data_IF_204423277331
#
_entry.id   IF_204423277331
#
_cell.length_a   1.000
_cell.length_b   1.000
_cell.length_c   1.000
_cell.angle_alpha   90.00
_cell.angle_beta   90.00
_cell.angle_gamma   90.00
#
_symmetry.space_group_name_H-M   'P 1'
#
loop_
_entity.id
_entity.type
_entity.pdbx_description
1 polymer ?
#
# COMPACT_ATOMS: atom_id res chain seq x y z
N UNK A 1 -14.13 -23.01 10.07
CA UNK A 1 -13.01 -22.16 10.69
C UNK A 1 -12.84 -20.94 10.29
N UNK A 2 -12.38 -20.30 11.13
CA UNK A 2 -12.48 -18.66 10.96
C UNK A 2 -10.97 -18.71 9.81
N UNK A 3 -11.38 -17.87 8.79
CA UNK A 3 -10.44 -17.57 7.40
C UNK A 3 -9.62 -16.39 7.46
N UNK A 4 -8.31 -17.13 7.50
CA UNK A 4 -7.14 -15.97 7.93
C UNK A 4 -7.93 -14.25 6.93
N UNK A 5 -7.91 -13.25 7.61
CA UNK A 5 -7.94 -11.99 6.50
C UNK A 5 -6.70 -11.03 6.69
N UNK A 6 -6.50 -10.92 5.28
CA UNK A 6 -5.63 -9.58 5.34
C UNK A 6 -6.35 -7.75 4.81
N UNK A 7 -5.66 -7.16 5.90
CA UNK A 7 -6.30 -6.07 5.55
C UNK A 7 -4.92 -4.75 4.78
N UNK A 8 -5.66 -4.72 3.66
CA UNK A 8 -5.25 -3.91 2.67
C UNK A 8 -5.79 -2.55 3.09
N UNK A 9 -4.74 -1.35 2.88
CA UNK A 9 -4.70 0.08 3.16
C UNK A 9 -4.24 0.82 2.23
N UNK A 10 -5.27 2.15 1.92
CA UNK A 10 -4.33 3.15 1.32
C UNK A 10 -4.96 4.27 1.71
N UNK A 11 -4.38 5.23 1.85
CA UNK A 11 -4.69 6.91 1.92
C UNK A 11 -4.10 7.54 0.76
N UNK A 12 -5.08 8.83 0.44
CA UNK A 12 -4.57 10.11 -0.23
C UNK A 12 -5.70 10.65 -1.07
N UNK A 13 -5.46 11.77 -1.72
CA UNK A 13 -6.83 12.29 -2.86
C UNK A 13 -6.25 11.26 -3.78
N UNK A 14 -7.58 9.91 -4.67
CA UNK A 14 -7.51 9.47 -5.28
C UNK A 14 -7.35 10.01 -6.44
N UNK A 15 -6.59 9.60 -7.48
CA UNK A 15 -6.44 10.19 -8.90
C UNK A 15 -6.68 9.22 -9.99
N UNK A 16 -6.65 9.02 -11.09
CA UNK A 16 -6.78 8.17 -12.36
C UNK A 16 -4.92 7.25 -12.28
N UNK A 17 -4.18 8.26 -11.97
CA UNK A 17 -2.36 7.69 -11.70
C UNK A 17 -2.53 6.67 -10.74
N UNK A 18 -3.27 6.97 -9.58
CA UNK A 18 -3.61 5.57 -8.38
C UNK A 18 -3.22 4.33 -9.07
N UNK A 19 -4.99 3.92 -9.38
CA UNK A 19 -4.80 2.85 -10.46
C UNK A 19 -5.52 2.09 -9.64
N UNK A 20 -5.84 1.97 -8.37
CA UNK A 20 -6.17 1.04 -7.77
C UNK A 20 -7.69 0.07 -8.12
N UNK A 21 -8.29 0.53 -9.76
CA UNK A 21 -8.93 -0.54 -10.30
C UNK A 21 -7.97 -2.03 -10.61
N UNK A 22 -6.90 -1.95 -10.58
CA UNK A 22 -6.04 -3.37 -10.71
C UNK A 22 -6.27 -3.63 -9.35
N UNK A 23 -6.28 -3.01 -8.47
CA UNK A 23 -6.27 -3.98 -7.14
C UNK A 23 -8.06 -4.61 -7.27
N UNK A 24 -8.74 -3.85 -6.95
CA UNK A 24 -10.27 -3.84 -7.08
C UNK A 24 -10.47 -5.62 -8.21
N UNK A 25 -10.14 -5.43 -9.26
CA UNK A 25 -10.22 -6.14 -10.30
C UNK A 25 -9.74 -7.83 -9.87
N UNK A 26 -8.48 -7.32 -9.32
CA UNK A 26 -7.62 -8.33 -8.91
C UNK A 26 -8.32 -9.61 -7.48
N UNK A 27 -8.94 -8.22 -6.57
CA UNK A 27 -10.24 -8.64 -6.07
C UNK A 27 -11.14 -9.70 -6.26
N UNK A 28 -11.78 -9.20 -6.95
CA UNK A 28 -12.71 -10.08 -8.00
C UNK A 28 -12.77 -10.94 -8.42
N UNK A 29 -11.52 -11.56 -9.49
CA UNK A 29 -10.56 -12.24 -9.57
C UNK A 29 -10.31 -13.34 -8.66
N UNK A 30 -9.90 -13.23 -7.64
CA UNK A 30 -9.42 -13.69 -6.85
C UNK A 30 -10.64 -14.13 -6.10
N UNK A 31 -11.42 -13.94 -5.51
CA UNK A 31 -13.14 -14.34 -5.39
C UNK A 31 -13.82 -15.43 -5.99
N UNK A 32 -13.17 -15.33 -7.23
CA UNK A 32 -13.85 -16.82 -8.25
C UNK A 32 -13.89 -18.08 -7.84
N UNK A 33 -12.55 -18.28 -6.64
CA UNK A 33 -12.35 -19.28 -6.14
C UNK A 33 -12.57 -19.21 -5.06
N UNK A 34 -12.57 -20.88 -4.19
CA UNK A 34 -12.22 -20.63 -2.68
C UNK A 34 -10.95 -20.45 -2.37
N UNK A 35 -11.04 -19.81 -1.05
CA UNK A 35 -9.69 -19.55 -0.39
C UNK A 35 -9.43 -19.48 0.97
N UNK A 36 -8.65 -19.99 1.46
CA UNK A 36 -8.62 -19.72 3.28
C UNK A 36 -8.55 -18.31 3.38
N UNK A 37 -7.81 -17.58 2.49
CA UNK A 37 -7.51 -15.79 2.86
C UNK A 37 -8.38 -15.39 2.06
N UNK A 38 -8.58 -14.14 3.40
CA UNK A 38 -9.98 -13.20 2.61
C UNK A 38 -9.53 -11.88 2.74
N UNK A 39 -9.42 -10.96 1.55
CA UNK A 39 -9.29 -9.87 2.34
C UNK A 39 -9.98 -8.46 2.34
N UNK A 40 -9.44 -7.40 3.18
CA UNK A 40 -10.48 -6.70 3.41
C UNK A 40 -9.87 -5.24 2.91
N UNK A 41 -10.22 -4.00 1.76
CA UNK A 41 -9.30 -2.94 1.88
C UNK A 41 -10.03 -1.74 2.26
N UNK A 42 -9.32 -1.45 2.88
CA UNK A 42 -9.60 -0.32 3.79
C UNK A 42 -9.11 1.22 2.59
N UNK A 43 -9.82 2.08 2.41
CA UNK A 43 -9.89 3.22 1.13
C UNK A 43 -9.94 4.30 2.47
N UNK A 44 -8.74 5.32 2.66
CA UNK A 44 -9.12 6.48 4.00
C UNK A 44 -8.87 7.60 2.15
N UNK A 45 -9.89 8.91 2.38
CA UNK A 45 -9.56 9.84 1.35
C UNK A 45 -10.55 10.47 0.31
N UNK A 46 -10.32 11.41 -0.46
CA UNK A 46 -10.91 11.26 -1.37
C UNK A 46 -10.92 11.66 -2.66
N UNK A 47 -11.41 12.39 -3.63
CA UNK A 47 -10.42 12.77 -5.15
C UNK A 47 -11.38 12.82 -6.50
N UNK A 48 -10.78 12.82 -7.37
CA UNK A 48 -11.78 12.72 -8.70
C UNK A 48 -11.76 11.22 -8.97
N UNK A 49 -11.37 10.48 -8.71
CA UNK A 49 -11.14 8.75 -9.04
C UNK A 49 -12.28 8.25 -7.78
N UNK A 50 -12.89 9.08 -6.66
CA UNK A 50 -13.09 8.05 -5.92
C UNK A 50 -14.83 7.50 -6.35
N UNK A 51 -15.66 8.44 -6.87
CA UNK A 51 -17.08 7.80 -7.48
C UNK A 51 -16.48 6.34 -8.44
N UNK A 52 -15.89 6.75 -9.44
CA UNK A 52 -14.84 5.44 -10.49
C UNK A 52 -14.81 4.27 -9.25
N UNK A 53 -13.79 4.27 -8.36
CA UNK A 53 -14.11 3.19 -7.78
C UNK A 53 -15.37 2.78 -6.97
N UNK A 54 -15.60 3.73 -6.46
CA UNK A 54 -17.58 3.05 -5.68
C UNK A 54 -18.53 2.00 -6.54
N UNK A 55 -18.51 2.96 -7.81
CA UNK A 55 -19.25 2.59 -9.24
C UNK A 55 -18.70 1.01 -9.03
N UNK A 56 -17.26 0.61 -9.51
CA UNK A 56 -16.69 -0.33 -9.82
C UNK A 56 -16.30 -1.88 -8.59
N UNK A 57 -16.56 -1.32 -7.45
CA UNK A 57 -16.43 -1.87 -6.72
C UNK A 57 -18.53 -2.54 -6.27
N UNK A 58 -19.19 -1.55 -6.37
CA UNK A 58 -20.68 -2.15 -6.53
C UNK A 58 -20.87 -2.85 -7.80
N UNK A 59 -20.16 -2.96 -8.88
CA UNK A 59 -20.49 -3.32 -10.51
C UNK A 59 -19.95 -4.71 -10.30
N UNK A 60 -18.61 -5.04 -9.25
CA UNK A 60 -18.19 -6.09 -9.02
C UNK A 60 -18.76 -7.04 -7.71
N UNK A 61 -19.89 -6.30 -7.07
CA UNK A 61 -20.26 -6.78 -5.63
C UNK A 61 -19.22 -7.37 -4.69
N UNK A 62 -18.19 -6.23 -4.44
CA UNK A 62 -16.73 -5.99 -3.53
C UNK A 62 -17.11 -4.94 -2.12
N UNK A 63 -18.84 -4.83 -2.19
CA UNK A 63 -19.22 -4.34 -0.99
C UNK A 63 -18.87 -4.56 0.29
N UNK A 64 -18.97 -5.70 0.65
CA UNK A 64 -18.44 -6.39 1.94
C UNK A 64 -16.95 -6.48 1.91
N UNK A 65 -16.07 -6.30 1.10
CA UNK A 65 -14.70 -6.42 1.01
C UNK A 65 -14.23 -4.82 0.98
N UNK A 66 -14.78 -4.17 0.45
CA UNK A 66 -14.14 -2.93 0.24
C UNK A 66 -15.03 -1.71 0.68
N UNK A 67 -13.99 -0.93 1.41
CA UNK A 67 -14.18 0.39 2.48
C UNK A 67 -14.22 1.32 2.21
N UNK A 68 -14.98 2.65 2.01
CA UNK A 68 -14.73 3.91 1.76
C UNK A 68 -15.05 4.70 2.85
N UNK A 69 -13.72 5.04 3.27
CA UNK A 69 -14.04 6.24 4.72
C UNK A 69 -14.42 7.59 4.31
N UNK A 70 -13.97 8.16 3.27
CA UNK A 70 -13.93 9.54 2.69
C UNK A 70 -12.78 9.98 3.42
N UNK A 71 -12.61 11.54 3.59
CA UNK A 71 -11.27 11.99 4.60
C UNK A 71 -11.67 11.67 5.74
N UNK A 72 -10.25 11.51 6.36
CA UNK A 72 -9.94 11.17 7.91
C UNK A 72 -8.66 11.79 8.08
N UNK A 73 -8.36 12.24 9.36
CA UNK A 73 -7.06 12.77 9.89
C UNK A 73 -6.95 12.30 11.39
N UNK A 74 -6.16 12.61 11.80
CA UNK A 74 -5.59 12.73 13.67
C UNK A 74 -6.19 10.94 14.20
N UNK A 75 -6.78 11.07 14.90
CA UNK A 75 -7.26 9.69 15.80
C UNK A 75 -8.20 8.75 14.81
N UNK A 76 -9.03 9.45 14.14
CA UNK A 76 -9.61 8.47 12.73
C UNK A 76 -8.87 7.81 11.58
N UNK A 77 -7.98 8.85 11.38
CA UNK A 77 -7.16 7.84 10.61
C UNK A 77 -6.40 6.76 11.41
N UNK A 78 -5.74 7.14 12.43
CA UNK A 78 -5.03 5.92 13.27
C UNK A 78 -6.16 4.93 13.12
N UNK A 79 -7.31 4.84 13.82
CA UNK A 79 -8.32 3.87 14.28
C UNK A 79 -7.95 2.53 12.73
N UNK A 80 -8.10 3.66 11.93
CA UNK A 80 -8.06 2.62 9.90
C UNK A 80 -7.00 2.06 9.96
N UNK A 81 -5.33 2.73 10.43
CA UNK A 81 -4.20 2.08 10.52
C UNK A 81 -3.41 1.45 11.14
N UNK A 82 -4.43 0.98 12.36
CA UNK A 82 -4.71 -0.01 13.18
C UNK A 82 -4.96 -1.06 12.70
N UNK A 83 -6.10 -1.10 11.82
CA UNK A 83 -6.31 -2.48 11.12
C UNK A 83 -5.51 -2.83 9.86
N UNK A 84 -4.60 -2.09 9.74
CA UNK A 84 -3.82 -2.60 8.10
C UNK A 84 -2.80 -3.35 8.68
N UNK A 85 -2.56 -4.59 7.56
CA UNK A 85 -1.38 -5.23 7.48
C UNK A 85 -0.76 -4.82 6.81
N UNK A 86 -1.16 -4.54 5.32
CA UNK A 86 -0.45 -4.31 3.90
C UNK A 86 -0.59 -2.65 3.63
N UNK A 87 0.20 -1.92 3.32
CA UNK A 87 0.30 -0.69 2.57
C UNK A 87 -0.05 -0.84 1.14
N UNK A 88 -0.44 0.02 0.62
CA UNK A 88 -1.07 0.19 -1.04
C UNK A 88 -0.40 1.52 -1.85
N UNK A 89 0.95 1.12 -2.30
CA UNK A 89 1.56 2.35 -3.13
C UNK A 89 0.76 2.57 -4.24
N UNK A 90 1.11 3.00 -5.39
CA UNK A 90 0.53 3.51 -7.00
C UNK A 90 0.67 2.23 -7.65
N UNK A 91 -0.54 2.18 -8.64
CA UNK A 91 -0.23 1.10 -9.34
C UNK A 91 -1.24 1.24 -10.87
N UNK A 92 -1.08 3.05 -10.88
CA UNK A 92 -1.46 3.30 -11.96
C UNK A 92 -0.42 4.27 -12.75
N UNK A 93 0.97 4.54 -11.81
CA UNK A 93 1.83 5.61 -12.10
C UNK A 93 2.21 5.20 -14.11
N UNK A 94 1.87 4.39 -14.98
CA UNK A 94 2.18 4.07 -16.12
C UNK A 94 1.05 5.39 -16.98
N UNK A 95 0.00 5.58 -16.52
CA UNK A 95 -0.80 6.59 -17.15
C UNK A 95 -0.81 7.81 -17.38
N UNK A 96 0.51 8.01 -16.61
CA UNK A 96 1.63 9.48 -16.19
C UNK A 96 2.90 9.32 -16.84
N UNK A 97 3.10 8.40 -17.62
CA UNK A 97 4.64 7.61 -17.68
C UNK A 97 5.45 8.06 -16.51
N UNK A 98 5.08 7.93 -15.37
CA UNK A 98 5.68 7.97 -14.09
C UNK A 98 6.15 6.47 -13.57
N UNK A 99 8.02 6.52 -13.69
CA UNK A 99 8.87 5.28 -13.10
C UNK A 99 9.03 5.39 -12.08
N UNK A 100 9.10 6.31 -11.12
CA UNK A 100 10.06 6.44 -9.95
C UNK A 100 8.75 7.54 -8.84
N UNK A 101 8.39 6.61 -7.86
CA UNK A 101 7.43 7.11 -6.88
C UNK A 101 8.53 7.91 -5.48
N UNK A 102 8.19 8.80 -5.12
CA UNK A 102 8.32 9.51 -4.09
C UNK A 102 8.09 9.97 -2.94
N UNK A 103 6.42 8.80 -2.98
CA UNK A 103 5.04 9.08 -2.41
C UNK A 103 5.39 9.22 -0.90
N UNK A 104 4.56 10.26 -0.24
CA UNK A 104 4.77 10.20 1.25
C UNK A 104 4.62 8.95 2.01
N UNK A 105 3.04 8.99 1.76
CA UNK A 105 2.02 7.36 1.85
C UNK A 105 3.35 6.58 2.38
N UNK A 106 4.20 5.90 0.98
CA UNK A 106 5.50 5.34 1.56
C UNK A 106 6.00 5.13 2.89
N UNK A 107 6.37 6.45 2.73
CA UNK A 107 7.00 7.23 4.29
C UNK A 107 6.00 7.43 5.87
N UNK A 108 4.59 6.87 5.49
CA UNK A 108 4.08 7.28 6.46
C UNK A 108 3.68 5.54 6.58
N UNK A 109 3.42 4.75 5.84
CA UNK A 109 3.30 3.24 5.91
C UNK A 109 4.55 2.47 6.49
N UNK A 110 5.96 3.05 6.48
CA UNK A 110 7.14 2.35 6.79
C UNK A 110 7.12 2.93 8.40
N UNK A 111 6.67 4.23 8.62
CA UNK A 111 6.66 4.93 10.30
C UNK A 111 5.58 4.01 10.67
N UNK A 112 4.31 3.31 10.16
CA UNK A 112 3.32 2.84 10.99
C UNK A 112 4.33 1.42 11.12
N UNK A 113 5.04 0.28 10.51
CA UNK A 113 5.62 -0.43 10.43
C UNK A 113 4.87 -1.45 9.33
N UNK A 114 4.32 -0.54 8.13
CA UNK A 114 3.83 -1.49 7.45
C UNK A 114 4.29 -2.09 6.19
N UNK A 115 4.33 -3.50 5.67
CA UNK A 115 4.96 -3.98 4.64
C UNK A 115 3.89 -3.21 3.71
N UNK A 116 4.45 -3.02 2.36
CA UNK A 116 4.10 -2.23 1.23
C UNK A 116 4.03 -3.08 -0.15
N UNK A 117 3.01 -3.05 -0.57
CA UNK A 117 2.65 -3.51 -2.28
C UNK A 117 2.38 -2.11 -2.85
N UNK A 118 3.14 -2.40 -4.29
CA UNK A 118 3.12 -1.02 -5.16
C UNK A 118 3.50 -1.52 -6.69
N UNK A 119 2.60 -0.83 -7.47
CA UNK A 119 3.02 -0.85 -9.22
C UNK A 119 3.82 -0.04 -9.72
N UNK A 120 4.53 0.79 -8.98
CA UNK A 120 5.50 1.58 -9.22
C UNK A 120 6.73 1.32 -8.52
N UNK A 121 8.07 2.08 -9.05
CA UNK A 121 9.58 1.79 -8.39
C UNK A 121 9.04 3.08 -7.19
N UNK A 122 9.56 3.05 -6.11
CA UNK A 122 9.25 3.43 -4.94
C UNK A 122 11.15 4.00 -4.57
N UNK A 123 11.47 4.95 -4.62
CA UNK A 123 13.00 5.98 -4.40
C UNK A 123 13.45 5.26 -3.55
N UNK A 124 12.50 5.18 -2.16
CA UNK A 124 13.14 5.15 -0.91
C UNK A 124 13.97 3.44 -1.17
N UNK A 125 13.41 2.39 -2.06
CA UNK A 125 13.66 1.12 -1.26
C UNK A 125 15.05 1.00 -2.86
N UNK A 126 15.30 1.75 -3.70
CA UNK A 126 16.43 2.26 -4.47
C UNK A 126 17.78 1.49 -4.21
N UNK A 127 18.42 0.23 -4.78
CA UNK A 127 19.41 -0.38 -4.28
C UNK A 127 19.70 -0.92 -2.68
N UNK A 128 18.21 -1.43 -2.60
CA UNK A 128 17.99 -2.15 -1.08
C UNK A 128 17.63 -3.16 -1.15
N UNK A 129 17.59 -3.95 -0.47
CA UNK A 129 17.41 -5.36 -0.24
C UNK A 129 16.24 -5.18 0.95
N UNK A 130 14.68 -5.10 0.79
CA UNK A 130 13.27 -4.63 1.58
C UNK A 130 12.41 -5.88 1.20
N UNK A 131 12.78 -7.04 2.01
CA UNK A 131 11.51 -7.85 2.16
C UNK A 131 10.13 -8.12 2.51
N UNK A 132 9.70 -6.64 2.91
CA UNK A 132 8.53 -6.03 3.52
C UNK A 132 8.32 -5.53 2.45
N UNK A 133 8.84 -5.40 1.11
CA UNK A 133 8.12 -4.41 -0.45
C UNK A 133 8.26 -5.68 -1.70
N UNK A 134 7.24 -5.34 -1.99
CA UNK A 134 6.70 -6.43 -3.54
C UNK A 134 6.38 -5.15 -4.17
N UNK A 135 6.76 -5.31 -5.33
CA UNK A 135 6.34 -4.31 -6.59
C UNK A 135 5.93 -5.45 -7.57
N UNK A 136 4.91 -4.65 -8.15
CA UNK A 136 4.11 -5.14 -9.40
C UNK A 136 4.76 -4.35 -10.77
N UNK A 137 4.34 -4.89 -12.17
CA UNK A 137 4.17 -4.71 -13.34
C UNK A 137 3.54 -2.87 -13.06
N UNK A 138 4.39 -1.95 -13.59
CA UNK A 138 3.74 -0.34 -13.78
C UNK A 138 3.06 -0.69 -15.58
N UNK A 139 2.03 -1.66 -15.80
CA UNK A 139 1.23 -1.41 -16.74
C UNK A 139 -0.04 -1.98 -16.08
N UNK A 140 -1.13 -2.05 -17.28
CA UNK A 140 -2.88 -2.23 -16.72
C UNK A 140 -2.88 -3.44 -16.85
N UNK A 141 -1.88 -4.63 -16.09
CA UNK A 141 -2.13 -6.28 -15.99
C UNK A 141 -3.13 -5.98 -14.77
N UNK A 142 -4.13 -6.72 -14.26
CA UNK A 142 -4.84 -7.12 -12.70
C UNK A 142 -3.53 -7.26 -11.71
N UNK A 143 -3.84 -6.85 -10.44
CA UNK A 143 -2.67 -7.18 -9.48
C UNK A 143 -3.55 -8.80 -9.06
N UNK A 144 -2.34 -9.83 -9.46
CA UNK A 144 -2.24 -11.04 -8.83
C UNK A 144 -2.25 -10.91 -7.27
N UNK A 145 -3.64 -11.06 -6.61
CA UNK A 145 -3.56 -11.73 -5.48
C UNK A 145 -2.67 -12.50 -4.73
N UNK A 146 -3.01 -13.75 -5.18
CA UNK A 146 -2.11 -14.98 -4.75
C UNK A 146 -0.66 -14.70 -4.43
N UNK A 147 -0.11 -13.74 -5.44
CA UNK A 147 1.00 -12.93 -5.34
C UNK A 147 1.34 -12.77 -3.53
N UNK A 148 0.08 -11.70 -3.02
CA UNK A 148 -0.09 -10.68 -2.32
C UNK A 148 -0.12 -11.45 -1.02
N UNK A 149 -0.90 -12.50 -1.00
CA UNK A 149 -0.94 -13.98 -0.07
C UNK A 149 0.94 -13.97 0.35
N UNK A 150 1.31 -14.75 -0.64
CA UNK A 150 2.26 -15.51 -0.52
C UNK A 150 3.32 -14.49 -0.11
N UNK A 151 3.22 -13.29 -0.49
CA UNK A 151 4.38 -12.08 0.09
C UNK A 151 4.33 -12.12 1.67
N UNK A 152 2.92 -12.15 2.18
CA UNK A 152 2.61 -11.91 3.35
C UNK A 152 2.58 -13.21 4.13
N UNK A 153 2.56 -14.18 3.77
CA UNK A 153 2.93 -15.05 4.35
C UNK A 153 4.28 -15.18 4.62
N UNK A 154 5.15 -15.06 3.56
CA UNK A 154 6.75 -14.54 3.46
C UNK A 154 7.25 -13.86 4.66
N UNK A 155 6.71 -12.92 5.19
CA UNK A 155 6.88 -12.02 6.30
C UNK A 155 6.55 -12.76 7.64
N UNK A 156 5.90 -13.61 8.22
CA UNK A 156 6.28 -14.37 8.90
C UNK A 156 7.79 -15.00 9.00
N UNK A 157 8.37 -15.11 8.74
CA UNK A 157 9.60 -15.14 8.94
C UNK A 157 10.50 -13.81 9.85
N UNK A 158 9.77 -13.13 9.71
CA UNK A 158 10.43 -12.28 11.54
C UNK A 158 9.95 -12.79 12.82
N UNK A 159 8.74 -13.06 12.96
CA UNK A 159 8.43 -13.91 13.80
C UNK A 159 7.31 -13.27 14.45
N UNK A 160 6.72 -12.27 15.22
CA UNK A 160 5.60 -11.69 15.50
C UNK A 160 5.44 -10.27 14.41
N UNK A 161 4.34 -9.68 14.78
CA UNK A 161 3.59 -8.36 13.73
C UNK A 161 4.68 -7.73 14.32
N UNK A 162 4.87 -7.38 16.19
CA UNK A 162 5.50 -6.43 16.39
C UNK A 162 6.38 -6.49 15.92
N UNK A 163 7.80 -7.29 15.92
CA UNK A 163 9.17 -7.64 15.29
C UNK A 163 8.90 -7.03 14.09
N UNK A 164 8.27 -7.55 13.26
CA UNK A 164 7.82 -7.12 11.51
C UNK A 164 8.20 -5.72 11.93
N UNK A 165 7.00 -5.01 12.59
CA UNK A 165 6.49 -3.72 12.61
C UNK A 165 8.44 -2.93 12.95
N UNK A 166 8.51 -3.18 14.28
CA UNK A 166 10.16 -2.75 14.61
C UNK A 166 11.36 -2.89 13.39
N UNK A 167 11.15 -3.44 12.53
CA UNK A 167 12.27 -3.35 11.74
C UNK A 167 11.57 -3.20 10.50
N UNK A 168 10.63 -2.48 10.58
CA UNK A 168 9.83 -1.69 9.21
C UNK A 168 10.36 -0.43 9.60
N UNK A 169 9.99 0.03 10.53
CA UNK A 169 9.93 1.21 11.32
C UNK A 169 11.37 1.59 11.79
N UNK A 170 12.62 0.98 12.20
CA UNK A 170 14.29 1.26 12.09
C UNK A 170 14.14 1.34 10.80
N UNK A 171 14.20 0.97 9.32
CA UNK A 171 14.80 1.08 8.45
C UNK A 171 14.22 2.27 7.81
N UNK A 172 12.62 2.86 8.43
CA UNK A 172 12.27 4.60 8.13
C UNK A 172 13.15 5.26 9.05
N UNK A 173 13.91 5.23 10.12
CA UNK A 173 14.15 6.18 10.54
C UNK A 173 15.63 5.99 10.07
N UNK A 174 16.34 5.01 9.81
CA UNK A 174 17.50 4.87 8.72
C UNK A 174 17.33 5.93 7.54
N UNK A 175 16.38 5.76 6.99
CA UNK A 175 16.44 6.51 5.36
C UNK A 175 15.74 7.44 5.61
N UNK A 176 14.70 7.38 6.01
CA UNK A 176 13.43 8.53 5.41
C UNK A 176 13.30 10.08 6.51
N UNK A 177 14.00 10.04 7.50
CA UNK A 177 13.96 10.79 8.70
C UNK A 177 14.39 11.88 8.06
N UNK A 178 14.02 13.02 8.95
CA UNK A 178 14.07 14.52 8.23
C UNK A 178 15.80 14.95 8.67
N UNK A 179 16.05 14.46 9.46
CA UNK A 179 17.51 14.96 9.23
C UNK A 179 18.30 14.08 8.10
N UNK A 180 18.09 13.11 7.73
CA UNK A 180 18.74 12.22 6.62
C UNK A 180 18.42 12.88 5.18
N UNK A 181 17.03 13.02 5.51
CA UNK A 181 16.34 13.63 4.03
C UNK A 181 17.08 14.92 3.49
N UNK A 182 17.14 15.60 4.85
CA UNK A 182 17.40 16.98 4.27
C UNK A 182 19.24 16.95 4.42
N UNK A 183 19.91 15.82 4.58
CA UNK A 183 21.66 16.53 5.06
C UNK A 183 22.02 16.64 3.53
N UNK A 184 21.66 15.65 2.04
CA UNK A 184 21.85 16.67 0.80
C UNK A 184 22.34 18.16 0.46
N UNK A 185 20.77 18.46 1.21
CA UNK A 185 20.38 20.22 1.30
C UNK A 185 21.09 21.14 1.86
N UNK A 186 21.36 20.56 2.98
CA UNK A 186 22.21 21.48 3.88
C UNK A 186 23.89 21.05 3.72
N UNK A 187 24.61 20.05 3.19
CA UNK A 187 25.51 19.88 2.18
C UNK A 187 26.02 21.11 0.87
N UNK A 188 24.82 21.28 0.45
CA UNK A 188 24.62 21.81 -0.61
C UNK A 188 25.03 23.57 -0.46
N UNK A 189 24.38 23.85 1.02
CA UNK A 189 24.22 25.50 1.28
C UNK A 189 24.82 25.67 2.08
N UNK A 190 26.30 24.61 2.45
CA UNK A 190 27.68 24.82 3.01
C UNK A 190 28.59 25.11 1.94
N UNK A 191 28.48 25.13 0.75
CA UNK A 191 29.36 25.92 -0.25
C UNK A 191 28.92 26.88 -0.79
#
# INVERSE_FOLDING_TARGET
MEKKVINLFTVGNFQKSHGYERVIKGLKQYNEEEHEVEFLFHMVGEGTELNYYKKLVQKLGLTDSIFFYGKLTGERLEEVYKKADIGLGIFGAYKRKLYLSSALKIREYLLHGLPIVSGCREDIFIGKDVPFFIQFNNDSSVIDMDKIVHFYENLEQYGTKETLKETIVDFCRKNADMNITMKPVLEYLKK
#
